data_IF_000946273623
#
_entry.id   IF_000946273623
#
_cell.length_a   1.000
_cell.length_b   1.000
_cell.length_c   1.000
_cell.angle_alpha   90.00
_cell.angle_beta   90.00
_cell.angle_gamma   90.00
#
_symmetry.space_group_name_H-M   'P 1'
#
loop_
_entity.id
_entity.type
_entity.pdbx_description
1 polymer ?
#
# COMPACT_ATOMS: atom_id res chain seq x y z
N UNK A 1 51.97 18.01 58.12
CA UNK A 1 51.50 16.93 58.53
C UNK A 1 51.03 15.49 56.88
N UNK A 2 51.71 14.69 56.96
CA UNK A 2 51.74 13.75 55.72
C UNK A 2 51.12 12.40 56.48
N UNK A 3 50.01 11.85 55.10
CA UNK A 3 49.59 10.11 55.54
C UNK A 3 50.71 9.59 54.79
N UNK A 4 51.65 9.35 55.47
CA UNK A 4 51.89 8.17 54.84
C UNK A 4 51.11 6.44 54.71
N UNK A 5 50.47 5.83 53.55
CA UNK A 5 50.40 4.66 53.56
C UNK A 5 51.39 3.51 52.68
N UNK A 6 51.10 2.06 53.09
CA UNK A 6 52.11 1.50 53.58
C UNK A 6 52.70 0.65 52.42
N UNK A 7 54.05 0.42 52.37
CA UNK A 7 54.87 -1.22 52.00
C UNK A 7 53.71 -3.04 52.05
N UNK A 8 53.82 -3.06 51.08
CA UNK A 8 52.53 -4.22 51.08
C UNK A 8 54.13 -5.58 50.90
N UNK A 9 54.03 -6.45 51.66
CA UNK A 9 55.34 -7.16 51.98
C UNK A 9 54.15 -8.54 51.18
N UNK A 10 55.22 -9.22 50.23
CA UNK A 10 55.14 -10.21 49.60
C UNK A 10 56.00 -11.14 50.07
N UNK A 11 55.46 -12.45 50.60
CA UNK A 11 56.03 -13.76 51.22
C UNK A 11 56.97 -14.48 49.76
N UNK A 12 57.84 -14.52 50.11
CA UNK A 12 59.04 -15.86 49.68
C UNK A 12 58.77 -17.16 49.80
N UNK A 13 58.34 -17.88 48.81
CA UNK A 13 58.55 -19.28 48.87
C UNK A 13 59.24 -19.84 47.78
N UNK A 14 59.62 -20.65 48.11
CA UNK A 14 60.05 -22.24 47.11
C UNK A 14 60.55 -21.66 46.12
N UNK A 15 62.02 -22.67 45.54
CA UNK A 15 62.89 -22.68 44.54
C UNK A 15 61.67 -23.50 43.27
N UNK A 16 62.10 -23.43 42.29
CA UNK A 16 61.66 -24.68 41.37
C UNK A 16 61.07 -24.00 40.01
N UNK A 17 61.64 -24.45 38.73
CA UNK A 17 61.73 -24.58 37.51
C UNK A 17 62.11 -23.39 36.78
N UNK A 18 62.40 -24.02 35.74
CA UNK A 18 62.46 -23.21 34.43
C UNK A 18 61.34 -22.92 33.86
N UNK A 19 60.69 -21.30 33.37
CA UNK A 19 60.61 -20.74 32.30
C UNK A 19 61.08 -19.45 32.48
N UNK A 20 61.56 -19.04 31.18
CA UNK A 20 62.43 -17.73 30.84
C UNK A 20 60.98 -17.20 30.53
N UNK A 21 60.42 -16.18 31.06
CA UNK A 21 59.79 -15.33 30.77
C UNK A 21 60.18 -14.17 30.77
N UNK A 22 60.06 -13.95 29.22
CA UNK A 22 60.53 -12.57 28.32
C UNK A 22 60.03 -11.54 29.14
N UNK A 23 60.15 -10.88 29.84
CA UNK A 23 59.74 -9.58 30.67
C UNK A 23 59.85 -8.86 29.06
N UNK A 24 58.89 -8.90 27.94
CA UNK A 24 59.77 -7.79 27.12
C UNK A 24 58.88 -6.22 27.67
N UNK A 25 60.09 -5.57 27.97
CA UNK A 25 59.96 -4.04 28.73
C UNK A 25 59.46 -3.54 27.06
N UNK A 26 57.62 -3.35 27.28
CA UNK A 26 57.36 -2.81 26.32
C UNK A 26 56.77 -0.94 26.04
N UNK A 27 57.79 -0.60 25.41
CA UNK A 27 58.12 0.83 25.47
C UNK A 27 56.50 2.01 24.87
N UNK A 28 56.92 3.12 25.68
CA UNK A 28 54.93 3.32 25.95
C UNK A 28 54.69 3.77 24.03
N UNK A 29 55.36 3.53 23.30
CA UNK A 29 55.20 4.26 21.56
C UNK A 29 54.60 2.63 21.12
N UNK A 30 55.18 1.48 21.80
CA UNK A 30 54.47 0.37 20.96
C UNK A 30 53.21 -0.23 21.95
N UNK A 31 53.00 0.54 22.94
CA UNK A 31 51.78 0.35 23.86
C UNK A 31 50.61 0.98 22.78
N UNK A 32 50.90 2.54 22.37
CA UNK A 32 50.05 3.41 21.74
C UNK A 32 49.76 2.44 20.18
N UNK A 33 51.03 1.85 19.51
CA UNK A 33 50.80 1.40 18.27
C UNK A 33 49.86 0.18 18.58
N UNK A 34 49.84 -0.96 19.59
CA UNK A 34 48.66 -1.84 20.08
C UNK A 34 47.59 -1.72 20.01
N UNK A 35 47.54 -0.31 21.27
CA UNK A 35 46.39 0.08 21.67
C UNK A 35 45.56 0.04 19.97
N UNK A 36 46.24 0.96 19.24
CA UNK A 36 45.74 1.33 17.60
C UNK A 36 45.21 0.21 17.55
N UNK A 37 46.15 -0.70 16.77
CA UNK A 37 45.48 -1.41 15.97
C UNK A 37 44.47 -2.61 16.39
N UNK A 38 44.27 -2.68 18.06
CA UNK A 38 43.05 -3.33 18.24
C UNK A 38 41.85 -2.42 18.47
N UNK A 39 42.46 -1.69 18.49
CA UNK A 39 40.96 -0.59 18.46
C UNK A 39 40.54 -0.66 17.13
N UNK A 40 41.15 -0.46 16.19
CA UNK A 40 41.00 -0.39 14.84
C UNK A 40 40.41 -1.69 14.13
N UNK A 41 40.58 -2.84 14.74
CA UNK A 41 40.12 -4.10 14.79
C UNK A 41 38.77 -4.25 15.04
N UNK A 42 38.28 -3.48 16.44
CA UNK A 42 37.03 -3.85 17.55
C UNK A 42 36.03 -3.03 16.61
N UNK A 43 36.60 -1.61 16.47
CA UNK A 43 35.46 -0.47 15.93
C UNK A 43 35.06 -1.24 14.38
N UNK A 44 35.49 -1.85 13.84
CA UNK A 44 35.19 -2.34 12.28
C UNK A 44 33.19 -2.96 12.69
N UNK A 45 33.46 -4.07 13.76
CA UNK A 45 32.15 -5.00 14.31
C UNK A 45 32.00 -4.77 15.71
N UNK A 46 31.79 -3.47 16.31
CA UNK A 46 31.44 -3.96 17.99
C UNK A 46 30.36 -4.89 18.26
N UNK A 47 30.65 -5.21 19.32
CA UNK A 47 29.63 -6.07 19.95
C UNK A 47 29.31 -5.63 21.17
N UNK A 48 28.45 -6.23 22.24
CA UNK A 48 28.11 -6.28 23.63
C UNK A 48 29.37 -6.86 24.23
N UNK A 49 30.22 -7.80 23.88
CA UNK A 49 31.09 -8.59 24.54
C UNK A 49 32.60 -7.04 24.40
N UNK A 50 32.48 -6.62 22.94
CA UNK A 50 33.98 -6.01 22.73
C UNK A 50 33.83 -4.65 22.77
N UNK A 51 32.70 -3.67 23.00
CA UNK A 51 32.14 -2.19 23.63
C UNK A 51 32.72 -1.78 24.40
N UNK A 52 33.11 -2.58 25.44
CA UNK A 52 33.42 -1.97 26.82
C UNK A 52 35.16 -1.74 26.79
N UNK A 53 35.69 -3.08 25.77
CA UNK A 53 37.37 -3.14 25.43
C UNK A 53 37.48 -1.93 24.69
N UNK A 54 36.50 -1.74 23.92
CA UNK A 54 37.03 -0.68 22.46
C UNK A 54 36.94 0.69 23.45
N UNK A 55 35.94 1.07 24.39
CA UNK A 55 35.97 2.30 24.85
C UNK A 55 36.89 2.76 25.54
N UNK A 56 37.47 1.84 26.26
CA UNK A 56 38.62 1.85 27.39
C UNK A 56 39.78 1.81 26.87
N UNK A 57 40.15 1.21 25.22
CA UNK A 57 40.96 1.48 24.69
C UNK A 57 41.16 2.77 23.93
N UNK A 58 39.83 3.51 23.56
CA UNK A 58 39.87 4.87 23.20
C UNK A 58 40.33 5.76 23.95
N UNK A 59 39.90 5.54 25.35
CA UNK A 59 40.75 6.07 26.39
C UNK A 59 42.34 6.24 27.02
N UNK A 60 42.44 4.60 26.78
CA UNK A 60 43.89 4.59 26.73
C UNK A 60 44.88 4.98 25.76
N UNK A 61 44.27 5.33 24.76
CA UNK A 61 45.45 5.72 23.21
C UNK A 61 45.01 7.15 23.92
N UNK A 62 44.08 8.16 23.93
CA UNK A 62 43.94 9.45 24.43
C UNK A 62 44.80 9.84 25.38
N UNK A 63 45.14 9.41 25.94
CA UNK A 63 46.26 9.35 27.59
C UNK A 63 47.50 9.10 27.24
N UNK A 64 47.93 7.79 26.01
CA UNK A 64 49.24 7.50 25.30
C UNK A 64 49.78 8.76 24.69
N UNK A 65 49.18 9.11 24.02
CA UNK A 65 49.17 10.50 23.15
C UNK A 65 50.02 11.30 24.02
N UNK A 66 49.33 11.83 25.16
CA UNK A 66 49.51 13.03 25.79
C UNK A 66 51.25 12.62 26.93
N UNK A 67 50.56 11.47 27.20
CA UNK A 67 52.34 10.75 27.98
C UNK A 67 53.52 10.80 26.83
N UNK A 68 53.30 10.64 26.12
CA UNK A 68 54.29 10.44 25.06
C UNK A 68 54.76 12.08 24.17
N UNK A 69 53.73 12.79 24.10
CA UNK A 69 54.24 14.21 23.48
C UNK A 69 55.38 15.08 24.19
N UNK A 70 55.41 15.05 25.20
CA UNK A 70 56.62 15.63 26.16
C UNK A 70 58.02 15.03 25.76
N UNK A 71 58.13 13.38 25.34
CA UNK A 71 59.51 12.90 24.95
C UNK A 71 60.28 12.96 23.76
N UNK A 72 59.13 13.33 22.71
CA UNK A 72 60.18 14.17 22.08
C UNK A 72 60.18 12.82 20.54
N UNK A 73 59.39 11.99 20.68
CA UNK A 73 59.45 10.74 19.68
C UNK A 73 57.98 11.08 18.52
N UNK A 74 58.39 10.58 17.10
CA UNK A 74 57.41 11.11 16.34
C UNK A 74 56.46 10.19 15.99
N UNK A 75 55.61 10.96 15.93
CA UNK A 75 53.88 10.45 16.31
C UNK A 75 53.23 10.42 14.98
N UNK A 76 53.81 11.28 13.95
CA UNK A 76 52.83 11.57 13.15
C UNK A 76 51.84 10.47 12.24
N UNK A 77 52.47 9.18 11.92
CA UNK A 77 51.85 8.03 12.06
C UNK A 77 50.44 7.71 12.56
N UNK A 78 50.64 7.49 13.92
CA UNK A 78 49.84 7.29 15.00
C UNK A 78 48.66 8.53 14.77
N UNK A 79 49.17 9.45 15.01
CA UNK A 79 48.10 10.65 15.26
C UNK A 79 47.24 10.28 13.82
N UNK A 80 47.34 10.19 12.56
CA UNK A 80 46.53 10.04 11.50
C UNK A 80 45.69 8.63 11.99
N UNK A 81 46.19 7.77 12.24
CA UNK A 81 45.25 6.69 13.02
C UNK A 81 44.66 7.06 14.14
N UNK A 82 44.90 7.75 14.78
CA UNK A 82 43.84 8.09 15.51
C UNK A 82 42.51 9.11 15.45
N UNK A 83 43.22 9.95 14.61
CA UNK A 83 41.71 11.09 13.92
C UNK A 83 41.50 10.41 13.14
N UNK A 84 41.57 9.10 12.28
CA UNK A 84 40.77 8.42 11.57
C UNK A 84 39.55 7.25 12.56
N UNK A 85 40.25 6.78 13.73
CA UNK A 85 39.97 6.18 14.50
C UNK A 85 37.85 6.99 15.04
N UNK A 86 38.74 8.18 15.38
CA UNK A 86 38.03 9.68 16.12
C UNK A 86 36.61 9.82 14.69
N UNK A 87 36.84 9.87 13.60
CA UNK A 87 35.78 10.15 12.68
C UNK A 87 35.18 9.42 12.26
N UNK A 88 35.29 7.93 12.84
CA UNK A 88 34.39 6.95 12.25
C UNK A 88 33.44 6.85 13.96
N UNK A 89 34.11 7.24 15.05
CA UNK A 89 33.06 7.21 16.22
C UNK A 89 32.22 8.19 15.96
N UNK A 90 32.52 9.13 15.68
CA UNK A 90 31.98 10.37 15.32
C UNK A 90 30.92 10.52 14.04
N UNK A 91 31.18 9.77 13.27
CA UNK A 91 30.45 9.85 11.63
C UNK A 91 29.25 8.74 11.85
N UNK A 92 29.77 7.31 12.38
CA UNK A 92 29.14 6.48 12.69
C UNK A 92 28.88 5.91 14.16
N UNK A 93 28.14 6.45 14.73
CA UNK A 93 27.67 6.35 16.51
C UNK A 93 27.01 4.99 16.54
N UNK A 94 26.27 4.82 15.52
CA UNK A 94 24.93 3.89 15.39
C UNK A 94 25.29 2.66 15.82
N UNK A 95 26.16 1.68 15.31
CA UNK A 95 26.99 0.60 15.80
C UNK A 95 27.13 0.31 17.17
N UNK A 96 28.12 1.27 17.62
CA UNK A 96 28.55 1.61 18.94
C UNK A 96 27.84 1.45 20.29
N UNK A 97 25.99 2.78 19.57
CA UNK A 97 24.83 2.68 20.47
C UNK A 97 24.55 1.36 20.60
N UNK A 98 24.59 0.52 19.57
CA UNK A 98 23.98 -0.69 19.63
C UNK A 98 24.65 -2.14 20.04
N UNK A 99 25.60 -2.13 19.67
CA UNK A 99 26.52 -2.43 20.71
C UNK A 99 26.27 -2.38 22.20
N UNK A 100 26.57 -0.89 22.93
CA UNK A 100 26.43 -0.84 24.23
C UNK A 100 24.86 -0.82 24.78
N UNK A 101 24.12 -0.47 23.63
CA UNK A 101 22.54 -0.98 24.57
C UNK A 101 22.75 -2.75 24.59
N UNK A 102 23.24 -3.44 23.73
CA UNK A 102 23.23 -4.98 23.79
C UNK A 102 23.92 -5.41 24.95
N UNK A 103 25.09 -4.43 25.53
CA UNK A 103 26.17 -4.66 26.61
C UNK A 103 25.45 -4.23 28.02
N UNK A 104 24.03 -3.74 27.87
CA UNK A 104 23.53 -3.32 28.86
C UNK A 104 23.42 -1.95 29.79
N UNK A 105 23.61 -0.94 28.25
CA UNK A 105 23.59 0.23 28.20
C UNK A 105 24.64 1.35 28.56
N UNK A 106 24.74 2.34 28.05
CA UNK A 106 25.88 3.37 28.11
C UNK A 106 25.84 3.65 29.45
N UNK A 107 24.75 4.25 29.84
CA UNK A 107 24.67 4.92 31.43
C UNK A 107 25.67 4.13 32.32
N UNK A 108 25.29 2.27 32.21
CA UNK A 108 25.85 1.71 32.86
C UNK A 108 27.48 1.93 32.45
N UNK A 109 27.97 1.37 31.32
CA UNK A 109 29.37 1.65 31.10
C UNK A 109 29.92 2.88 31.43
N UNK A 110 29.16 4.34 31.36
CA UNK A 110 29.61 5.56 32.08
C UNK A 110 30.10 4.96 33.19
N UNK A 111 29.24 4.66 34.24
CA UNK A 111 29.00 4.39 35.51
C UNK A 111 30.37 3.63 35.75
N UNK A 112 30.60 2.78 35.36
CA UNK A 112 31.26 1.47 35.60
C UNK A 112 32.99 2.13 35.85
N UNK A 113 33.33 3.60 34.45
CA UNK A 113 34.70 3.76 33.70
C UNK A 113 34.82 5.59 34.43
N UNK A 114 34.63 5.85 35.61
CA UNK A 114 34.97 7.67 35.71
C UNK A 114 36.42 7.91 34.97
N UNK A 115 36.72 8.94 34.28
CA UNK A 115 35.56 10.35 33.95
C UNK A 115 34.25 9.75 32.88
N UNK A 116 34.76 9.19 32.04
CA UNK A 116 34.07 8.87 30.95
C UNK A 116 33.76 10.32 29.91
N UNK A 117 34.24 11.15 29.80
CA UNK A 117 33.86 12.65 29.34
C UNK A 117 33.61 12.49 28.12
N UNK A 118 34.73 11.64 27.52
CA UNK A 118 35.30 11.94 25.65
C UNK A 118 33.95 11.15 25.00
N UNK A 119 33.85 11.87 23.43
CA UNK A 119 32.66 11.85 22.65
C UNK A 119 32.40 10.06 22.41
N UNK A 120 33.68 9.51 22.63
CA UNK A 120 33.08 7.95 22.23
C UNK A 120 31.78 7.26 23.25
N UNK A 121 32.11 7.75 24.77
CA UNK A 121 31.44 7.44 25.94
C UNK A 121 30.02 8.21 25.81
N UNK A 122 29.80 8.99 24.86
CA UNK A 122 28.05 9.84 24.45
C UNK A 122 27.46 9.50 23.14
N UNK A 123 28.19 8.17 22.41
CA UNK A 123 27.57 7.75 20.87
C UNK A 123 25.96 7.82 21.35
N UNK A 124 25.28 7.12 22.29
CA UNK A 124 23.47 7.29 22.59
C UNK A 124 23.20 8.76 22.99
N UNK A 125 23.85 9.70 23.19
CA UNK A 125 23.22 10.92 23.00
C UNK A 125 23.10 11.36 21.49
N UNK A 126 24.94 10.98 20.61
CA UNK A 126 24.56 11.59 19.54
C UNK A 126 23.46 11.02 18.58
N UNK A 127 23.50 9.83 18.62
CA UNK A 127 22.43 8.54 17.97
C UNK A 127 20.66 9.51 18.86
N UNK A 128 20.86 9.71 19.33
CA UNK A 128 19.64 10.23 20.11
C UNK A 128 19.08 11.73 19.30
N UNK A 129 20.18 12.30 19.21
CA UNK A 129 20.29 13.57 18.58
C UNK A 129 19.91 13.66 17.16
N UNK A 130 20.30 12.88 16.62
CA UNK A 130 20.16 12.29 15.06
C UNK A 130 18.80 12.05 15.09
N UNK A 131 18.30 11.29 15.30
CA UNK A 131 16.76 10.25 15.46
C UNK A 131 15.94 11.76 15.62
N UNK A 132 16.31 12.37 16.75
CA UNK A 132 15.57 13.42 16.81
C UNK A 132 14.99 14.69 15.34
N UNK A 133 16.37 15.45 15.09
CA UNK A 133 16.57 16.00 13.96
C UNK A 133 15.93 15.58 12.74
N UNK A 134 15.67 14.23 12.53
CA UNK A 134 15.44 13.06 11.46
C UNK A 134 14.10 13.12 11.74
N UNK A 135 13.39 13.15 13.11
CA UNK A 135 11.83 12.82 12.96
C UNK A 135 11.47 14.08 13.06
N UNK A 136 11.90 15.11 13.76
CA UNK A 136 11.12 16.51 13.52
C UNK A 136 11.30 17.67 11.99
N UNK A 137 12.13 17.11 11.05
CA UNK A 137 11.93 17.09 9.82
C UNK A 137 11.25 16.62 8.64
N UNK A 138 11.07 15.06 9.45
CA UNK A 138 9.84 14.24 8.40
C UNK A 138 8.51 15.10 9.14
N UNK A 139 8.49 14.96 9.97
CA UNK A 139 7.16 15.92 10.75
C UNK A 139 6.85 17.43 9.82
N UNK A 140 7.77 17.81 10.07
CA UNK A 140 7.67 19.19 9.53
C UNK A 140 7.03 18.87 8.19
N UNK A 141 7.49 18.29 7.27
CA UNK A 141 7.24 17.95 5.52
C UNK A 141 5.91 17.42 5.80
N UNK A 142 5.83 16.32 6.60
CA UNK A 142 4.38 15.65 6.78
C UNK A 142 3.44 16.68 6.93
N UNK A 143 3.50 17.84 7.64
CA UNK A 143 2.66 18.57 8.15
C UNK A 143 2.50 19.59 6.80
N UNK A 144 3.63 19.64 6.54
CA UNK A 144 3.75 20.76 4.86
C UNK A 144 2.48 19.79 3.99
N UNK A 145 2.66 18.65 3.77
CA UNK A 145 1.99 17.88 2.28
C UNK A 145 0.67 18.25 2.97
N UNK A 146 0.28 18.00 4.32
CA UNK A 146 -1.30 18.14 4.61
C UNK A 146 -2.02 19.66 4.61
N UNK A 147 -0.89 20.58 5.14
CA UNK A 147 -1.30 21.65 4.35
C UNK A 147 -1.65 22.33 3.29
N UNK A 148 -0.80 21.51 2.50
CA UNK A 148 -1.16 21.84 1.13
C UNK A 148 -2.22 21.14 0.85
N UNK A 149 -2.60 20.09 0.67
CA UNK A 149 -3.77 18.98 0.25
C UNK A 149 -5.00 19.59 1.26
N UNK A 150 -4.93 20.26 2.39
CA UNK A 150 -5.84 21.01 3.40
C UNK A 150 -6.24 22.17 2.15
N UNK A 151 -5.15 23.04 1.97
CA UNK A 151 -5.56 24.43 1.23
C UNK A 151 -5.94 24.39 -0.23
N UNK A 152 -5.68 23.21 -1.19
CA UNK A 152 -6.03 22.55 -2.21
C UNK A 152 -7.26 22.24 -2.15
N UNK A 153 -7.95 21.43 -1.25
CA UNK A 153 -9.17 20.97 -0.98
C UNK A 153 -10.29 22.35 -0.83
N UNK A 154 -9.35 23.18 0.14
CA UNK A 154 -10.60 24.43 0.59
C UNK A 154 -10.57 25.42 -0.46
N UNK A 155 -9.42 25.49 -1.71
CA UNK A 155 -9.27 26.50 -3.09
C UNK A 155 -10.20 25.22 -3.67
N UNK A 156 -10.38 24.33 -3.69
CA UNK A 156 -11.66 23.71 -4.92
C UNK A 156 -12.98 23.99 -4.78
N UNK A 157 -13.29 23.78 -3.09
CA UNK A 157 -14.55 24.34 -2.97
C UNK A 157 -14.84 25.44 -2.79
N UNK A 158 -14.13 26.85 -2.79
CA UNK A 158 -14.43 27.59 -2.90
C UNK A 158 -13.49 28.53 -3.85
N UNK A 159 -13.61 28.07 -4.77
CA UNK A 159 -13.35 28.76 -6.42
C UNK A 159 -13.96 28.19 -7.57
N UNK A 160 -14.49 26.61 -7.36
CA UNK A 160 -15.39 25.58 -7.87
C UNK A 160 -16.27 24.59 -7.14
N UNK A 161 -17.01 25.92 -6.20
CA UNK A 161 -18.38 24.97 -5.69
C UNK A 161 -18.71 24.12 -6.50
N UNK A 162 -18.99 22.73 -6.21
CA UNK A 162 -20.32 21.84 -7.53
C UNK A 162 -21.84 22.97 -7.33
N UNK A 163 -21.68 22.80 -8.21
CA UNK A 163 -23.40 23.49 -8.79
C UNK A 163 -24.54 22.53 -7.81
N UNK A 164 -25.30 23.15 -7.46
CA UNK A 164 -26.16 22.78 -6.52
C UNK A 164 -26.96 21.82 -7.30
N UNK A 165 -27.19 21.58 -8.36
CA UNK A 165 -27.87 20.57 -9.30
C UNK A 165 -27.01 19.51 -8.99
N UNK A 166 -25.89 19.28 -9.39
CA UNK A 166 -25.08 17.97 -8.77
C UNK A 166 -25.19 17.42 -7.96
N UNK A 167 -25.29 18.86 -7.15
CA UNK A 167 -25.09 18.27 -5.31
C UNK A 167 -26.90 17.35 -5.65
N UNK A 168 -27.44 17.67 -5.38
CA UNK A 168 -29.28 17.36 -5.84
C UNK A 168 -28.93 16.38 -6.38
N UNK A 169 -28.71 15.65 -7.66
CA UNK A 169 -28.30 14.33 -8.38
C UNK A 169 -27.47 13.45 -7.68
N UNK A 170 -26.54 13.86 -7.38
CA UNK A 170 -25.74 12.93 -6.29
C UNK A 170 -26.26 12.42 -5.45
N UNK A 171 -26.77 13.33 -4.51
CA UNK A 171 -28.28 12.96 -3.56
C UNK A 171 -29.43 12.08 -3.93
N UNK A 172 -30.07 12.59 -5.01
CA UNK A 172 -31.17 11.93 -5.68
C UNK A 172 -30.51 10.57 -5.80
N UNK A 173 -29.61 10.28 -6.97
CA UNK A 173 -29.23 8.91 -7.21
C UNK A 173 -28.40 7.89 -5.83
N UNK A 174 -27.93 8.95 -5.17
CA UNK A 174 -27.67 7.45 -3.94
C UNK A 174 -29.09 7.40 -2.91
N UNK A 175 -30.53 8.33 -3.00
CA UNK A 175 -31.41 7.57 -2.43
C UNK A 175 -32.67 6.57 -3.38
N UNK A 176 -32.41 6.98 -4.48
CA UNK A 176 -32.72 5.82 -5.56
C UNK A 176 -32.20 4.65 -5.51
N UNK A 177 -31.18 4.37 -5.25
CA UNK A 177 -29.91 3.32 -5.53
C UNK A 177 -30.08 2.45 -4.26
N UNK A 178 -29.88 3.15 -2.84
CA UNK A 178 -30.82 2.23 -1.37
C UNK A 178 -31.78 2.25 -1.57
N UNK A 179 -32.75 2.61 -2.22
CA UNK A 179 -34.04 2.11 -2.25
C UNK A 179 -34.41 1.03 -3.08
N UNK A 180 -34.18 1.20 -4.40
CA UNK A 180 -33.87 0.09 -5.45
C UNK A 180 -32.71 -0.95 -4.89
N UNK A 181 -32.26 -1.22 -4.00
CA UNK A 181 -31.39 -2.12 -3.23
C UNK A 181 -32.06 -2.98 -2.08
N UNK A 182 -33.26 -2.02 -1.56
CA UNK A 182 -33.96 -2.63 -0.64
C UNK A 182 -35.35 -3.19 -1.43
N UNK A 183 -35.33 -3.17 -2.68
CA UNK A 183 -36.70 -3.26 -3.62
C UNK A 183 -37.80 -2.33 -3.70
N UNK A 184 -37.48 -1.14 -3.00
CA UNK A 184 -38.78 -0.31 -2.86
C UNK A 184 -38.90 0.98 -3.49
N UNK A 185 -39.12 0.46 -4.56
CA UNK A 185 -39.71 1.24 -5.91
C UNK A 185 -40.81 2.49 -5.40
N UNK A 186 -41.23 2.86 -4.71
CA UNK A 186 -42.09 3.51 -4.22
C UNK A 186 -41.22 4.57 -3.41
N UNK A 187 -40.47 4.87 -2.64
CA UNK A 187 -39.27 5.54 -1.89
C UNK A 187 -38.40 5.67 -3.15
N UNK A 188 -38.47 5.02 -4.25
CA UNK A 188 -37.32 5.52 -5.15
C UNK A 188 -38.04 6.39 -6.06
N UNK A 189 -39.14 6.40 -6.25
CA UNK A 189 -40.26 7.58 -6.67
C UNK A 189 -40.15 8.74 -5.65
N UNK A 190 -40.45 8.79 -4.62
CA UNK A 190 -40.49 9.76 -3.64
C UNK A 190 -39.32 10.66 -3.73
N UNK A 191 -38.21 10.12 -3.70
CA UNK A 191 -36.68 10.20 -4.05
C UNK A 191 -36.94 11.70 -5.35
N UNK A 192 -37.25 10.71 -6.30
CA UNK A 192 -37.55 12.04 -8.10
C UNK A 192 -38.74 12.71 -7.45
N UNK A 193 -39.84 12.72 -6.69
CA UNK A 193 -40.79 13.73 -6.56
C UNK A 193 -40.36 14.54 -5.89
N UNK A 194 -39.36 14.62 -4.89
CA UNK A 194 -38.71 15.39 -4.25
C UNK A 194 -37.46 16.31 -5.03
N UNK A 195 -36.66 16.11 -5.54
CA UNK A 195 -35.47 16.28 -6.64
C UNK A 195 -36.71 16.52 -7.48
N UNK A 196 -37.48 16.81 -8.27
CA UNK A 196 -38.22 17.34 -9.77
C UNK A 196 -38.51 18.78 -8.72
N UNK A 197 -39.08 18.80 -7.55
CA UNK A 197 -39.57 20.31 -6.86
C UNK A 197 -38.45 21.09 -7.66
N UNK A 198 -36.96 20.41 -7.18
CA UNK A 198 -36.08 21.46 -7.39
C UNK A 198 -35.13 21.54 -8.52
N UNK A 199 -35.16 20.70 -9.25
CA UNK A 199 -35.19 20.59 -10.75
C UNK A 199 -35.84 20.41 -11.58
N UNK A 200 -37.10 20.99 -11.87
CA UNK A 200 -38.43 19.84 -13.02
C UNK A 200 -37.87 20.17 -13.86
N UNK A 201 -36.97 20.86 -14.80
CA UNK A 201 -36.56 20.38 -16.09
C UNK A 201 -34.63 19.39 -16.62
N UNK A 202 -34.63 18.96 -15.21
CA UNK A 202 -33.70 17.44 -15.64
C UNK A 202 -34.20 16.28 -16.00
N UNK A 203 -33.98 16.12 -17.58
CA UNK A 203 -34.65 15.16 -18.12
C UNK A 203 -34.14 13.80 -17.60
N UNK A 204 -33.39 13.02 -16.91
CA UNK A 204 -33.09 11.45 -15.55
C UNK A 204 -34.27 11.82 -14.87
N UNK A 205 -34.19 12.82 -14.24
CA UNK A 205 -35.59 12.68 -12.87
C UNK A 205 -36.80 12.21 -13.86
N UNK A 206 -37.30 12.25 -14.97
CA UNK A 206 -38.68 11.86 -15.79
C UNK A 206 -37.83 10.59 -16.09
N UNK A 207 -37.01 10.20 -16.71
CA UNK A 207 -36.85 8.78 -16.94
C UNK A 207 -36.70 7.85 -15.96
N UNK A 208 -36.40 8.24 -14.74
CA UNK A 208 -36.49 7.57 -13.58
C UNK A 208 -38.03 7.25 -13.05
N UNK A 209 -38.73 8.43 -13.16
CA UNK A 209 -39.99 8.52 -13.75
C UNK A 209 -40.93 7.36 -13.80
N UNK A 210 -40.03 7.13 -15.36
CA UNK A 210 -41.30 6.15 -16.37
C UNK A 210 -40.74 4.99 -15.97
N UNK A 211 -39.56 4.69 -15.60
CA UNK A 211 -38.86 3.52 -14.89
C UNK A 211 -39.08 2.81 -13.76
N UNK A 212 -40.03 3.50 -12.55
CA UNK A 212 -40.13 3.54 -11.63
C UNK A 212 -41.83 3.36 -11.14
N UNK A 213 -42.44 3.84 -11.91
CA UNK A 213 -43.87 4.04 -12.54
C UNK A 213 -44.57 3.01 -13.07
N UNK A 214 -43.58 2.38 -13.99
CA UNK A 214 -43.32 1.33 -14.60
C UNK A 214 -43.62 -0.19 -13.14
N UNK A 215 -42.69 0.02 -12.89
CA UNK A 215 -42.46 -1.19 -11.78
C UNK A 215 -44.18 -1.27 -10.94
N UNK A 216 -44.30 -0.23 -10.92
CA UNK A 216 -45.56 0.27 -9.78
C UNK A 216 -46.20 -0.11 -10.31
N UNK A 217 -46.89 -0.10 -11.78
CA UNK A 217 -47.70 -0.56 -12.40
C UNK A 217 -48.54 0.60 -12.70
N UNK A 218 -48.16 1.72 -12.42
CA UNK A 218 -49.05 3.03 -12.73
C UNK A 218 -48.40 3.91 -14.31
N UNK A 219 -49.00 3.01 -15.72
CA UNK A 219 -48.83 2.93 -16.34
C UNK A 219 -49.24 4.69 -17.02
N UNK A 220 -50.00 5.15 -16.91
CA UNK A 220 -50.33 6.76 -17.27
C UNK A 220 -49.48 7.56 -16.85
N UNK A 221 -48.73 7.45 -15.46
CA UNK A 221 -47.96 8.41 -14.93
C UNK A 221 -46.73 8.13 -15.99
N UNK A 222 -46.23 6.71 -16.62
CA UNK A 222 -45.46 6.34 -16.30
C UNK A 222 -45.49 7.12 -18.14
N UNK A 223 -46.03 7.15 -18.86
CA UNK A 223 -46.78 7.96 -20.34
C UNK A 223 -46.43 8.97 -20.28
N UNK A 224 -46.88 9.78 -19.36
CA UNK A 224 -47.05 11.31 -18.75
C UNK A 224 -45.72 11.85 -18.66
N UNK A 225 -44.66 11.12 -18.21
CA UNK A 225 -43.34 11.61 -17.70
C UNK A 225 -42.58 11.14 -19.01
N UNK A 226 -42.07 9.85 -19.65
CA UNK A 226 -41.97 9.67 -20.86
C UNK A 226 -42.13 10.81 -22.19
N UNK A 227 -43.39 11.05 -21.95
CA UNK A 227 -43.80 12.52 -22.93
C UNK A 227 -43.11 13.54 -22.48
N UNK A 228 -42.40 14.17 -21.12
CA UNK A 228 -42.02 15.06 -20.63
C UNK A 228 -40.27 14.77 -20.85
N UNK A 229 -39.87 13.53 -20.78
CA UNK A 229 -38.86 13.24 -21.27
C UNK A 229 -38.29 13.16 -22.18
N UNK A 230 -39.11 13.16 -23.60
CA UNK A 230 -38.93 13.08 -24.96
C UNK A 230 -39.38 14.49 -25.16
N UNK A 231 -39.97 15.39 -24.84
CA UNK A 231 -39.50 16.78 -24.65
C UNK A 231 -38.69 17.78 -24.72
N UNK A 232 -37.76 17.33 -23.13
CA UNK A 232 -36.40 18.02 -22.57
C UNK A 232 -35.34 17.48 -23.78
N UNK A 233 -35.11 16.06 -24.05
CA UNK A 233 -34.14 15.51 -24.81
C UNK A 233 -34.70 15.43 -26.06
N UNK A 234 -35.52 16.16 -27.18
CA UNK A 234 -35.84 16.26 -28.13
C UNK A 234 -34.72 16.89 -29.25
N UNK A 235 -33.58 17.17 -28.96
CA UNK A 235 -32.28 16.92 -29.60
C UNK A 235 -31.36 16.00 -29.43
N UNK A 236 -31.60 14.85 -28.08
CA UNK A 236 -30.66 13.62 -28.18
C UNK A 236 -31.60 12.57 -28.09
N UNK A 237 -32.45 12.17 -29.13
CA UNK A 237 -33.12 11.09 -28.76
C UNK A 237 -32.32 9.93 -28.38
N UNK A 238 -31.37 9.52 -29.16
CA UNK A 238 -30.76 8.18 -28.94
C UNK A 238 -30.34 7.91 -27.30
N UNK A 239 -29.95 9.44 -26.67
CA UNK A 239 -29.20 9.44 -25.44
C UNK A 239 -30.57 8.91 -24.50
N UNK A 240 -32.05 9.78 -24.93
CA UNK A 240 -32.92 8.85 -24.12
C UNK A 240 -32.76 7.76 -23.81
N UNK A 241 -32.85 6.90 -25.05
CA UNK A 241 -33.37 4.99 -24.76
C UNK A 241 -32.06 5.16 -24.03
N UNK A 242 -31.01 5.32 -24.24
CA UNK A 242 -29.43 4.30 -23.86
C UNK A 242 -29.75 4.79 -22.35
N UNK A 243 -30.33 6.21 -21.57
CA UNK A 243 -30.47 6.51 -20.12
C UNK A 243 -31.80 5.27 -19.89
N UNK A 244 -32.88 5.79 -20.44
CA UNK A 244 -34.14 5.09 -20.12
C UNK A 244 -33.80 2.96 -19.97
N UNK A 245 -32.62 2.67 -21.10
CA UNK A 245 -32.56 1.08 -20.61
C UNK A 245 -32.20 1.07 -20.22
N UNK A 246 -30.66 1.53 -19.33
CA UNK A 246 -29.89 1.32 -18.22
C UNK A 246 -30.99 1.54 -16.79
N UNK A 247 -31.89 2.29 -16.92
CA UNK A 247 -32.63 2.29 -15.76
C UNK A 247 -33.57 1.52 -15.49
N UNK A 248 -34.17 0.86 -17.01
CA UNK A 248 -34.67 -0.41 -17.00
C UNK A 248 -34.27 -1.48 -16.59
N UNK A 249 -32.72 -1.67 -17.09
CA UNK A 249 -31.89 -2.60 -16.40
C UNK A 249 -31.67 -2.72 -14.96
N UNK A 250 -31.35 -1.33 -14.58
CA UNK A 250 -31.15 -1.24 -13.03
C UNK A 250 -32.11 -1.98 -12.60
N UNK A 251 -33.54 -0.98 -12.43
CA UNK A 251 -34.90 -1.87 -11.94
C UNK A 251 -35.12 -3.82 -12.40
N UNK A 252 -34.64 -4.10 -12.86
CA UNK A 252 -34.67 -5.68 -13.59
C UNK A 252 -35.46 -6.10 -14.78
N UNK A 253 -35.83 -4.29 -15.32
CA UNK A 253 -36.88 -4.33 -16.08
C UNK A 253 -36.00 -5.02 -17.77
N UNK A 254 -35.75 -6.04 -17.84
CA UNK A 254 -34.84 -6.71 -18.91
C UNK A 254 -36.00 -6.57 -20.21
N UNK A 255 -36.71 -6.48 -20.76
CA UNK A 255 -37.33 -6.40 -21.88
C UNK A 255 -38.09 -5.39 -22.36
N UNK A 256 -38.15 -4.20 -21.30
CA UNK A 256 -38.48 -3.05 -21.63
C UNK A 256 -37.01 -2.52 -21.56
N UNK A 257 -36.06 -2.56 -21.15
CA UNK A 257 -34.46 -1.92 -21.71
C UNK A 257 -34.31 -2.61 -22.93
N UNK A 258 -34.00 -4.58 -23.80
CA UNK A 258 -34.28 -4.35 -24.57
C UNK A 258 -34.98 -3.47 -25.44
N UNK A 259 -36.66 -3.25 -25.57
CA UNK A 259 -37.39 -2.13 -26.25
C UNK A 259 -36.29 -1.35 -26.11
N UNK A 260 -35.72 -0.41 -25.09
CA UNK A 260 -35.19 1.08 -25.23
C UNK A 260 -33.96 0.74 -26.10
N UNK A 261 -32.88 -0.26 -25.83
CA UNK A 261 -31.76 -0.60 -26.46
C UNK A 261 -32.35 -0.51 -28.16
N UNK A 262 -33.27 -0.87 -28.64
CA UNK A 262 -33.50 -1.53 -29.78
C UNK A 262 -34.42 0.11 -31.00
N UNK A 263 -34.68 0.85 -29.58
CA UNK A 263 -34.91 1.99 -30.29
C UNK A 263 -33.99 3.07 -30.33
N UNK A 264 -32.80 2.87 -29.69
CA UNK A 264 -31.89 3.56 -29.84
C UNK A 264 -30.96 3.22 -30.99
N UNK A 265 -31.23 1.76 -31.16
CA UNK A 265 -30.29 1.39 -32.95
C UNK A 265 -31.25 1.65 -33.71
N UNK A 266 -32.89 1.96 -33.71
CA UNK A 266 -33.36 2.33 -34.66
C UNK A 266 -33.21 4.00 -35.42
N UNK A 267 -33.09 5.01 -33.96
CA UNK A 267 -32.30 6.17 -34.25
C UNK A 267 -31.23 6.33 -34.80
N UNK A 268 -30.05 5.07 -34.15
CA UNK A 268 -28.58 5.30 -34.01
C UNK A 268 -27.82 3.71 -34.64
N UNK A 269 -28.22 3.40 -35.67
CA UNK A 269 -27.37 1.81 -36.16
C UNK A 269 -26.18 1.65 -35.58
N UNK A 270 -25.04 2.11 -35.67
CA UNK A 270 -24.11 2.84 -34.77
C UNK A 270 -23.28 2.72 -34.16
N UNK A 271 -24.57 3.25 -33.13
CA UNK A 271 -23.95 3.71 -31.56
C UNK A 271 -23.92 2.48 -30.50
N UNK A 272 -22.08 2.31 -30.47
CA UNK A 272 -21.79 1.37 -29.57
C UNK A 272 -22.32 1.36 -28.27
N UNK A 273 -22.90 1.75 -27.56
CA UNK A 273 -23.13 1.60 -26.00
C UNK A 273 -24.53 1.22 -26.26
N UNK A 274 -26.00 1.21 -27.43
CA UNK A 274 -27.03 0.40 -27.63
C UNK A 274 -26.90 -1.49 -27.65
N UNK A 275 -25.48 -1.65 -28.09
CA UNK A 275 -25.11 -2.83 -28.35
C UNK A 275 -24.57 -3.52 -27.26
N UNK A 276 -23.99 -2.47 -26.12
CA UNK A 276 -23.31 -2.74 -25.15
C UNK A 276 -24.30 -2.84 -24.09
N UNK A 277 -26.01 -2.41 -23.87
CA UNK A 277 -26.97 -2.78 -22.96
C UNK A 277 -27.48 -4.05 -23.59
N UNK A 278 -27.77 -3.99 -25.06
CA UNK A 278 -27.87 -5.51 -25.37
C UNK A 278 -27.15 -6.72 -24.91
N UNK A 279 -25.62 -6.58 -24.70
CA UNK A 279 -24.79 -7.49 -24.48
C UNK A 279 -25.31 -7.86 -23.04
N UNK A 280 -25.13 -6.53 -22.00
CA UNK A 280 -25.51 -6.60 -20.64
C UNK A 280 -26.95 -7.90 -20.27
N UNK A 281 -27.97 -7.23 -21.18
CA UNK A 281 -28.65 -7.96 -21.21
C UNK A 281 -29.17 -9.33 -21.46
N UNK A 282 -28.39 -10.00 -22.53
CA UNK A 282 -27.96 -10.97 -22.70
C UNK A 282 -27.58 -11.82 -21.65
N UNK A 283 -26.35 -10.80 -21.43
CA UNK A 283 -25.53 -11.74 -20.04
C UNK A 283 -26.58 -11.57 -18.66
N UNK A 284 -27.20 -11.03 -18.52
CA UNK A 284 -28.07 -10.63 -17.19
C UNK A 284 -29.33 -11.95 -17.78
N UNK A 285 -29.64 -11.97 -18.77
CA UNK A 285 -30.55 -13.87 -18.80
C UNK A 285 -29.77 -15.18 -19.55
N UNK A 286 -28.35 -14.86 -19.27
CA UNK A 286 -28.19 -16.08 -18.80
C UNK A 286 -26.87 -17.04 -20.57
N UNK A 287 -28.26 -16.11 -21.37
CA UNK A 287 -27.43 -15.93 -22.90
C UNK A 287 -25.51 -15.55 -23.20
N UNK A 288 -24.73 -16.24 -22.81
CA UNK A 288 -23.44 -16.06 -22.61
C UNK A 288 -23.07 -15.15 -24.20
N UNK A 289 -23.63 -16.63 -25.59
CA UNK A 289 -23.17 -16.68 -26.87
C UNK A 289 -23.75 -15.37 -27.33
N UNK A 290 -24.88 -14.82 -26.97
CA UNK A 290 -25.27 -13.88 -27.80
C UNK A 290 -24.52 -12.77 -27.42
N UNK A 291 -24.63 -12.40 -25.79
CA UNK A 291 -23.69 -11.78 -24.80
C UNK A 291 -22.35 -11.49 -26.19
N UNK A 292 -21.71 -12.45 -26.01
CA UNK A 292 -20.13 -12.09 -26.69
C UNK A 292 -20.60 -11.51 -28.01
N UNK A 293 -21.25 -12.01 -28.45
CA UNK A 293 -21.24 -10.98 -29.76
C UNK A 293 -21.42 -9.95 -29.95
N UNK A 294 -22.53 -9.37 -28.86
CA UNK A 294 -22.68 -8.26 -28.96
C UNK A 294 -21.45 -6.94 -28.22
N UNK A 295 -21.08 -7.77 -27.25
CA UNK A 295 -19.80 -7.25 -26.73
C UNK A 295 -18.56 -7.30 -28.29
N UNK A 296 -18.43 -7.98 -29.05
CA UNK A 296 -17.48 -8.10 -30.05
C UNK A 296 -18.17 -6.92 -30.84
N UNK A 297 -19.33 -6.66 -31.42
CA UNK A 297 -20.01 -5.49 -32.45
C UNK A 297 -19.76 -4.36 -31.16
N UNK A 298 -20.03 -4.30 -30.34
CA UNK A 298 -19.28 -3.06 -29.47
C UNK A 298 -18.09 -2.36 -29.43
N UNK A 299 -17.44 -3.38 -29.05
CA UNK A 299 -16.02 -3.57 -29.40
C UNK A 299 -15.42 -2.75 -30.89
N UNK A 300 -16.05 -3.45 -31.78
CA UNK A 300 -15.77 -2.97 -33.68
C UNK A 300 -16.31 -2.02 -33.64
N UNK A 301 -17.43 -1.19 -33.16
CA UNK A 301 -18.08 0.54 -33.26
C UNK A 301 -17.23 1.20 -32.62
N UNK A 302 -16.81 0.95 -31.38
CA UNK A 302 -16.57 1.85 -30.17
C UNK A 302 -14.81 1.95 -30.35
N UNK A 303 -14.05 1.04 -31.13
CA UNK A 303 -12.56 0.94 -31.19
C UNK A 303 -11.89 2.34 -31.70
N UNK A 304 -12.50 3.20 -32.44
CA UNK A 304 -12.07 4.33 -33.02
C UNK A 304 -12.81 5.71 -32.07
N UNK A 305 -13.74 5.52 -31.59
CA UNK A 305 -14.45 6.80 -31.30
C UNK A 305 -14.63 7.03 -29.77
N UNK A 306 -14.83 5.72 -29.13
CA UNK A 306 -15.07 5.46 -27.48
C UNK A 306 -13.66 4.13 -26.95
N UNK A 307 -12.76 4.46 -27.07
CA UNK A 307 -11.65 3.56 -26.53
C UNK A 307 -11.85 2.81 -24.88
N UNK A 308 -12.61 3.88 -24.46
CA UNK A 308 -13.24 3.37 -22.98
C UNK A 308 -13.99 2.43 -22.87
N UNK A 309 -15.17 2.32 -23.96
CA UNK A 309 -15.98 1.77 -24.02
C UNK A 309 -15.71 0.34 -24.66
N UNK A 310 -14.60 0.60 -25.44
CA UNK A 310 -14.28 -0.82 -26.54
C UNK A 310 -12.94 -1.66 -25.50
N UNK A 311 -12.51 -1.07 -24.23
CA UNK A 311 -11.56 -1.89 -23.43
C UNK A 311 -12.79 -2.48 -22.51
N UNK A 312 -14.20 -1.89 -21.99
CA UNK A 312 -14.61 -2.50 -21.60
C UNK A 312 -15.61 -4.15 -21.96
N UNK A 313 -16.00 -3.31 -22.70
CA UNK A 313 -16.65 -4.66 -23.92
C UNK A 313 -15.72 -5.84 -24.13
N UNK A 314 -14.02 -5.51 -24.13
CA UNK A 314 -13.49 -6.58 -24.23
C UNK A 314 -13.37 -7.28 -22.80
N UNK A 315 -13.01 -6.66 -21.91
CA UNK A 315 -12.73 -7.14 -20.23
C UNK A 315 -14.33 -7.97 -20.10
N UNK A 316 -15.62 -7.92 -20.43
CA UNK A 316 -16.92 -8.37 -20.41
C UNK A 316 -17.03 -9.71 -21.24
N UNK A 317 -16.59 -9.65 -22.63
CA UNK A 317 -16.48 -10.28 -23.49
C UNK A 317 -14.99 -11.72 -22.65
N UNK A 318 -13.91 -11.45 -22.05
CA UNK A 318 -12.70 -11.99 -21.89
C UNK A 318 -13.80 -12.84 -20.16
N UNK A 319 -14.09 -12.36 -19.75
CA UNK A 319 -14.66 -12.29 -18.60
C UNK A 319 -16.21 -14.10 -19.03
N UNK A 320 -16.41 -13.54 -19.66
CA UNK A 320 -17.73 -14.38 -20.36
C UNK A 320 -17.49 -15.57 -20.88
N UNK A 321 -15.89 -15.50 -21.73
CA UNK A 321 -15.12 -16.58 -22.24
C UNK A 321 -14.81 -17.26 -21.18
N UNK A 322 -14.21 -17.00 -20.39
CA UNK A 322 -13.38 -17.17 -19.33
C UNK A 322 -14.49 -18.85 -18.53
N UNK A 323 -15.86 -18.15 -18.27
CA UNK A 323 -17.20 -18.58 -17.80
C UNK A 323 -17.92 -19.49 -18.52
N UNK A 324 -18.08 -19.55 -19.74
CA UNK A 324 -18.24 -20.33 -20.81
C UNK A 324 -17.23 -21.43 -21.20
N UNK A 325 -16.91 -22.00 -20.32
CA UNK A 325 -15.67 -23.05 -20.60
C UNK A 325 -16.15 -24.05 -21.17
N UNK A 326 -15.51 -24.10 -22.51
CA UNK A 326 -15.87 -24.98 -23.67
C UNK A 326 -15.44 -26.43 -23.35
N UNK A 327 -14.49 -26.30 -22.78
CA UNK A 327 -13.67 -27.22 -22.27
C UNK A 327 -14.28 -28.15 -20.44
N UNK A 328 -15.01 -27.42 -19.96
CA UNK A 328 -16.25 -28.13 -19.21
C UNK A 328 -16.45 -29.30 -19.34
N UNK A 329 -15.74 -30.57 -19.76
CA UNK A 329 -15.86 -31.84 -20.18
C UNK A 329 -17.73 -32.12 -18.99
N UNK A 330 -18.71 -32.42 -19.48
CA UNK A 330 -19.79 -33.14 -19.15
C UNK A 330 -19.93 -34.29 -18.42
N UNK A 331 -20.37 -34.62 -17.36
CA UNK A 331 -19.47 -34.98 -16.47
C UNK A 331 -20.03 -36.81 -16.98
N UNK A 332 -18.55 -37.46 -17.27
CA UNK A 332 -18.52 -38.74 -18.44
C UNK A 332 -19.61 -39.72 -17.98
N UNK A 333 -20.98 -40.43 -18.40
CA UNK A 333 -21.72 -41.36 -18.06
C UNK A 333 -20.71 -42.21 -17.63
N UNK A 334 -20.83 -42.78 -16.23
CA UNK A 334 -20.40 -43.78 -16.12
C UNK A 334 -20.97 -45.01 -17.50
N UNK A 335 -20.31 -45.36 -18.16
CA UNK A 335 -20.63 -46.86 -18.84
C UNK A 335 -20.57 -47.91 -17.50
N UNK A 336 -21.78 -48.52 -17.49
CA UNK A 336 -22.10 -49.70 -16.61
C UNK A 336 -21.25 -50.71 -17.34
N UNK A 337 -20.22 -51.04 -15.84
CA UNK A 337 -19.38 -52.05 -16.20
C UNK A 337 -20.01 -53.59 -16.64
N UNK A 338 -19.40 -53.81 -17.91
CA UNK A 338 -19.56 -55.14 -18.54
C UNK A 338 -19.59 -56.53 -17.83
N UNK A 339 -20.46 -56.81 -17.02
CA UNK A 339 -21.03 -58.17 -16.92
C UNK A 339 -19.87 -59.15 -17.35
N UNK A 340 -19.41 -60.22 -16.72
CA UNK A 340 -18.68 -61.28 -16.99
C UNK A 340 -19.17 -62.22 -17.64
N UNK A 341 -19.01 -63.06 -18.78
CA UNK A 341 -20.25 -64.23 -18.64
C UNK A 341 -19.87 -64.89 -18.06
N UNK A 342 -20.55 -65.82 -17.42
CA UNK A 342 -20.60 -66.84 -16.55
C UNK A 342 -20.23 -68.27 -17.54
N UNK A 343 -19.04 -68.52 -16.45
CA UNK A 343 -18.34 -70.32 -17.53
C UNK A 343 -19.54 -71.26 -17.32
N UNK A 344 -19.65 -71.65 -18.48
CA UNK A 344 -20.24 -73.39 -18.89
C UNK A 344 -19.62 -74.26 -18.16
N UNK A 345 -20.48 -75.61 -17.92
CA UNK A 345 -19.78 -77.21 -16.52
C UNK A 345 -19.36 -77.47 -17.87
N UNK A 346 -18.61 -78.42 -17.30
CA UNK A 346 -17.82 -79.40 -17.48
C UNK A 346 -18.49 -80.98 -17.56
N UNK A 347 -18.38 -81.42 -18.78
CA UNK A 347 -19.14 -82.76 -19.26
C UNK A 347 -17.58 -83.58 -18.52
N UNK A 348 -18.86 -85.00 -17.71
CA UNK A 348 -18.38 -86.39 -17.85
C UNK A 348 -18.75 -87.21 -16.34
N UNK A 349 -18.99 -88.72 -16.78
CA UNK A 349 -19.24 -89.01 -18.18
C UNK A 349 -20.83 -89.94 -17.45
#
# INVERSE_FOLDING_TARGET
MTPMIPAMVIFRTGKGMAHAVESRTYTPAQQLRSALDEAERLIVSPTAQTIEKLLTLLDQIEWLFVDLAPMGVDLRPEEGRWQGLRSRVISKPGPLAAAAAAAGGMKKLRAAHPPATSAWWQVDVMVAERRWRALTRFSISAAAVVGTLLLLYWAINTFFPPSPEAVLMVETNSAIDAALQQGDFAAARQAVDQARTQAPNEPELWLWDVTLSEQLGDQTRAEASLAKAKELLSDQPTGLWLTLGNQRMQVGNLDGAEAAANEAIALSPNEPQAYFLLGGIAEARGDYAKAIDLFDKTYQLAEADNPQLAVIAKVRMGNLLQRADPFATAPIAETPATETPAAAPTPTP
#
